data_IF_927649189077
#
_entry.id   IF_927649189077
#
_cell.length_a   1.000
_cell.length_b   1.000
_cell.length_c   1.000
_cell.angle_alpha   90.00
_cell.angle_beta   90.00
_cell.angle_gamma   90.00
#
_symmetry.space_group_name_H-M   'P 1'
#
loop_
_entity.id
_entity.type
_entity.pdbx_description
1 polymer ?
#
# COMPACT_ATOMS: atom_id res chain seq x y z
N UNK A 1 -14.47 5.40 21.62
CA UNK A 1 -14.69 5.11 20.08
C UNK A 1 -12.94 5.12 19.96
N UNK A 2 -12.28 4.32 19.64
CA UNK A 2 -10.85 3.87 18.77
C UNK A 2 -10.55 4.65 18.28
N UNK A 3 -9.44 5.36 18.47
CA UNK A 3 -8.45 6.19 17.65
C UNK A 3 -7.38 5.13 16.97
N UNK A 4 -7.16 5.35 15.53
CA UNK A 4 -6.46 4.58 14.65
C UNK A 4 -5.48 6.05 13.93
N UNK A 5 -4.32 5.87 13.24
CA UNK A 5 -3.90 6.99 12.58
C UNK A 5 -2.57 5.90 12.24
N UNK A 6 -2.32 6.40 10.96
CA UNK A 6 -1.03 6.26 10.39
C UNK A 6 0.04 7.50 10.48
N UNK A 7 1.63 6.47 10.37
CA UNK A 7 2.68 7.36 10.58
C UNK A 7 3.67 6.64 9.53
N UNK A 8 4.55 7.61 8.78
CA UNK A 8 5.15 7.34 7.91
C UNK A 8 7.03 7.66 8.51
N UNK A 9 6.56 8.48 9.81
CA UNK A 9 7.89 8.22 10.50
C UNK A 9 7.63 8.17 12.28
N UNK A 10 8.68 8.06 12.96
CA UNK A 10 8.65 7.99 14.22
C UNK A 10 8.82 9.37 14.79
N UNK A 11 9.08 10.57 14.63
CA UNK A 11 8.26 11.65 14.83
C UNK A 11 7.19 11.78 14.86
N UNK A 12 6.28 11.64 13.29
CA UNK A 12 5.01 11.44 13.15
C UNK A 12 4.25 10.62 14.85
N UNK A 13 4.40 9.67 14.47
CA UNK A 13 4.14 8.28 15.70
C UNK A 13 4.49 8.88 17.08
N UNK A 14 4.95 9.67 17.49
CA UNK A 14 4.97 10.23 19.04
C UNK A 14 4.80 11.03 19.07
N UNK A 15 4.24 12.28 18.07
CA UNK A 15 3.11 13.28 18.14
C UNK A 15 1.86 12.96 17.75
N UNK A 16 1.51 11.52 17.60
CA UNK A 16 0.28 10.96 17.22
C UNK A 16 -0.02 10.44 19.08
N UNK A 17 0.96 9.27 19.75
CA UNK A 17 0.78 9.24 20.68
C UNK A 17 1.08 9.73 22.15
N UNK A 18 1.29 11.02 21.65
CA UNK A 18 1.31 12.62 22.87
C UNK A 18 -0.46 13.10 22.77
N UNK A 19 -0.92 12.75 21.42
CA UNK A 19 -1.96 13.22 21.16
C UNK A 19 -3.41 12.22 21.83
N UNK A 20 -3.35 11.04 22.09
CA UNK A 20 -3.41 9.91 23.22
C UNK A 20 -4.15 9.04 21.65
N UNK A 21 -3.96 8.76 21.47
CA UNK A 21 -4.12 7.72 19.81
C UNK A 21 -4.35 6.53 20.18
N UNK A 22 -4.92 5.66 20.33
CA UNK A 22 -5.24 3.81 20.78
C UNK A 22 -4.26 2.60 20.14
N UNK A 23 -3.78 3.64 18.78
CA UNK A 23 -3.11 2.48 18.19
C UNK A 23 -2.55 3.20 17.04
N UNK A 24 -1.09 3.28 16.24
CA UNK A 24 -0.50 3.25 15.26
C UNK A 24 0.07 2.73 14.26
N UNK A 25 -0.58 3.00 12.96
CA UNK A 25 -0.14 1.86 11.68
C UNK A 25 1.03 2.95 11.60
N UNK A 26 2.39 1.81 11.07
CA UNK A 26 3.94 2.53 10.80
C UNK A 26 3.51 2.19 9.33
N UNK A 27 3.77 2.98 8.75
CA UNK A 27 3.53 2.63 7.35
C UNK A 27 4.77 3.31 6.36
N UNK A 28 5.17 2.36 5.91
CA UNK A 28 6.76 1.99 4.92
C UNK A 28 5.89 2.97 4.05
N UNK A 29 7.44 3.18 3.21
CA UNK A 29 7.11 3.65 1.66
C UNK A 29 6.93 2.64 0.75
N UNK A 30 6.96 1.11 0.74
CA UNK A 30 6.22 0.42 0.04
C UNK A 30 4.95 0.61 -0.33
N UNK A 31 4.02 0.88 0.66
CA UNK A 31 2.99 1.05 0.86
C UNK A 31 1.70 1.77 -0.27
N UNK A 32 0.70 1.41 -0.80
CA UNK A 32 0.48 1.84 -1.56
C UNK A 32 -0.48 3.70 -1.10
N UNK A 33 -0.86 4.21 -1.71
CA UNK A 33 -1.19 5.42 -1.84
C UNK A 33 -0.39 6.35 -0.77
N UNK A 34 -0.75 7.32 -0.41
CA UNK A 34 0.41 8.33 0.85
C UNK A 34 1.18 7.73 1.70
N UNK A 35 2.40 7.93 1.26
CA UNK A 35 3.52 7.23 2.03
C UNK A 35 4.15 8.37 2.64
N UNK A 36 4.94 8.10 3.52
CA UNK A 36 6.67 8.45 3.84
C UNK A 36 7.44 8.02 2.86
N UNK A 37 9.08 8.22 3.47
CA UNK A 37 10.64 7.91 2.58
C UNK A 37 11.12 6.63 3.46
N UNK A 38 10.54 6.43 4.59
CA UNK A 38 11.42 5.01 5.28
C UNK A 38 10.79 3.67 5.03
N UNK A 39 11.50 3.18 4.48
CA UNK A 39 11.28 1.69 3.93
C UNK A 39 10.80 0.70 5.55
N UNK A 40 9.43 -0.14 5.37
CA UNK A 40 8.48 -0.61 6.69
C UNK A 40 9.70 -1.64 7.40
N UNK A 41 10.99 -2.11 7.24
CA UNK A 41 11.98 -3.00 7.83
C UNK A 41 12.89 -2.18 8.57
N UNK A 42 12.87 -0.34 8.41
CA UNK A 42 13.55 0.03 9.08
C UNK A 42 12.43 1.10 9.77
N UNK A 43 11.44 1.18 9.41
CA UNK A 43 10.32 2.44 10.31
C UNK A 43 9.63 1.60 10.98
N UNK A 44 9.37 0.27 10.90
CA UNK A 44 8.53 -0.39 12.39
C UNK A 44 9.33 -0.19 13.51
N UNK A 45 10.50 -1.36 13.66
CA UNK A 45 11.15 -0.89 14.97
C UNK A 45 11.20 -0.04 15.48
N UNK A 46 11.18 1.65 14.62
CA UNK A 46 11.78 2.76 15.24
C UNK A 46 10.31 3.38 15.45
N UNK A 47 9.14 3.01 15.09
CA UNK A 47 7.93 3.46 15.79
C UNK A 47 7.66 2.73 16.99
N UNK A 48 7.82 1.16 16.85
CA UNK A 48 7.43 0.68 18.12
C UNK A 48 8.29 0.84 18.95
N UNK A 49 9.89 1.45 19.39
CA UNK A 49 10.06 1.60 20.46
C UNK A 49 10.30 3.27 20.76
N UNK A 50 9.72 3.99 19.41
CA UNK A 50 9.52 5.43 20.14
C UNK A 50 7.99 5.96 20.90
N UNK A 51 6.91 4.87 20.28
CA UNK A 51 5.77 5.18 20.90
C UNK A 51 5.29 3.83 22.01
N UNK A 52 5.97 2.98 22.47
CA UNK A 52 5.73 2.08 23.59
C UNK A 52 5.28 2.55 24.98
N UNK A 53 4.16 2.37 24.95
CA UNK A 53 3.39 1.11 25.29
C UNK A 53 2.14 1.13 23.70
N UNK A 54 2.24 2.13 23.06
CA UNK A 54 1.23 2.36 22.34
C UNK A 54 1.09 1.27 21.43
N UNK A 55 0.33 0.68 21.09
CA UNK A 55 0.23 -0.67 19.99
C UNK A 55 0.39 -0.28 18.50
N UNK A 56 1.28 -0.95 18.23
CA UNK A 56 1.71 -0.22 16.53
C UNK A 56 1.32 -1.81 15.21
N UNK A 57 0.88 -1.17 14.08
CA UNK A 57 0.73 -1.87 13.28
C UNK A 57 1.36 -1.96 12.28
N UNK A 58 2.09 -2.77 11.38
CA UNK A 58 2.76 -2.82 10.28
C UNK A 58 1.99 -2.38 8.52
N UNK A 59 2.39 -1.46 8.28
CA UNK A 59 1.66 -1.52 6.99
C UNK A 59 2.99 -1.10 5.82
N UNK A 60 3.00 -1.73 4.82
CA UNK A 60 3.54 -1.83 3.77
C UNK A 60 4.64 -2.76 3.13
N UNK A 61 3.96 -3.26 1.90
CA UNK A 61 5.15 -4.38 1.34
C UNK A 61 4.55 -5.73 1.57
N UNK A 62 3.23 -5.56 2.58
CA UNK A 62 2.59 -6.93 3.12
C UNK A 62 1.68 -7.60 2.71
N UNK A 63 1.43 -9.17 2.03
CA UNK A 63 0.33 -9.81 1.13
C UNK A 63 1.07 -11.41 1.52
N UNK A 64 1.44 -11.51 2.14
CA UNK A 64 1.97 -13.06 2.23
C UNK A 64 2.24 -13.44 4.23
N UNK A 65 1.65 -14.37 4.62
CA UNK A 65 2.27 -14.77 5.88
C UNK A 65 3.46 -14.95 6.31
N UNK A 66 4.58 -15.02 5.61
CA UNK A 66 6.50 -14.59 6.32
C UNK A 66 6.17 -13.23 6.40
N UNK A 67 5.81 -12.54 5.90
CA UNK A 67 5.62 -10.82 5.86
C UNK A 67 4.56 -10.58 7.43
N UNK A 68 3.70 -11.17 7.85
CA UNK A 68 3.49 -11.14 9.06
C UNK A 68 4.37 -11.23 9.64
N UNK A 69 4.93 -12.72 9.86
CA UNK A 69 5.75 -13.02 11.04
C UNK A 69 7.06 -12.43 11.09
N UNK A 70 7.53 -11.51 10.10
CA UNK A 70 8.59 -10.51 9.98
C UNK A 70 8.41 -9.00 10.62
N UNK A 71 7.22 -8.97 10.18
CA UNK A 71 6.42 -7.28 11.26
C UNK A 71 6.23 -7.82 12.63
N UNK A 72 5.63 -8.73 12.78
CA UNK A 72 5.83 -9.14 14.64
C UNK A 72 7.17 -9.47 15.21
N UNK A 73 8.01 -9.81 14.13
CA UNK A 73 9.33 -10.21 14.73
C UNK A 73 10.02 -8.70 15.01
N UNK A 74 9.97 -7.62 14.12
CA UNK A 74 10.15 -6.46 14.45
C UNK A 74 9.52 -5.38 15.20
N UNK A 75 8.38 -6.07 16.30
CA UNK A 75 7.69 -5.80 17.35
C UNK A 75 6.65 -5.35 17.29
N UNK A 76 6.43 -5.27 15.78
CA UNK A 76 4.84 -4.81 15.84
C UNK A 76 3.37 -5.40 16.23
N UNK A 77 2.32 -5.26 16.85
CA UNK A 77 1.38 -6.06 17.34
C UNK A 77 0.44 -6.89 16.00
N UNK A 78 0.94 -6.92 14.91
CA UNK A 78 -0.47 -7.26 13.96
C UNK A 78 -0.06 -6.54 12.52
N UNK A 79 -0.21 -6.37 11.67
CA UNK A 79 -0.31 -5.95 10.72
C UNK A 79 -1.79 -5.17 9.43
N UNK A 80 -1.54 -4.27 8.67
CA UNK A 80 -2.37 -3.26 8.22
C UNK A 80 -2.44 -3.40 6.52
N UNK A 81 -2.79 -4.08 6.08
CA UNK A 81 -2.80 -4.84 4.79
C UNK A 81 -3.86 -3.98 3.78
N UNK A 82 -3.20 -3.38 2.86
CA UNK A 82 -3.96 -2.54 2.01
C UNK A 82 -4.35 -3.43 0.49
N UNK A 83 -3.21 -3.32 -0.54
CA UNK A 83 -2.91 -3.85 -1.98
C UNK A 83 -3.43 -5.06 -2.56
N UNK A 84 -3.29 -6.39 -1.11
CA UNK A 84 -3.76 -7.81 -1.60
C UNK A 84 -4.75 -7.53 -1.58
N UNK A 85 -5.82 -6.98 -0.75
CA UNK A 85 -7.49 -6.79 -1.19
C UNK A 85 -7.86 -6.60 -3.13
N UNK A 86 -7.07 -5.44 -3.34
CA UNK A 86 -7.47 -4.79 -4.58
C UNK A 86 -7.77 -5.88 -5.67
N UNK A 87 -7.69 -7.31 -5.36
CA UNK A 87 -7.40 -8.47 -6.87
C UNK A 87 -8.48 -9.47 -6.35
N UNK A 88 -8.77 -9.08 -5.03
CA UNK A 88 -10.25 -10.11 -4.93
C UNK A 88 -11.28 -10.00 -5.52
N UNK A 89 -12.06 -10.67 -5.18
CA UNK A 89 -13.43 -11.08 -5.84
C UNK A 89 -14.39 -10.01 -5.29
N UNK A 90 -14.28 -9.53 -4.29
CA UNK A 90 -15.18 -8.82 -3.50
C UNK A 90 -14.78 -7.36 -3.73
N UNK A 91 -13.46 -6.96 -4.09
CA UNK A 91 -12.97 -5.83 -4.23
C UNK A 91 -13.78 -5.26 -5.72
N UNK A 92 -14.38 -4.05 -5.35
CA UNK A 92 -14.69 -2.99 -6.51
C UNK A 92 -13.61 -2.45 -7.49
N UNK A 93 -12.63 -2.84 -7.47
CA UNK A 93 -11.52 -2.39 -8.22
C UNK A 93 -12.05 -2.37 -9.88
N UNK A 94 -12.16 -1.52 -10.79
CA UNK A 94 -12.53 -1.61 -11.77
C UNK A 94 -11.45 -3.10 -12.85
N UNK A 95 -12.13 -3.80 -13.42
CA UNK A 95 -11.54 -4.98 -14.10
C UNK A 95 -10.62 -4.76 -14.93
N UNK A 96 -10.26 -3.16 -15.51
CA UNK A 96 -9.38 -3.17 -16.22
C UNK A 96 -8.11 -2.67 -15.27
N UNK A 97 -8.09 -2.37 -14.23
CA UNK A 97 -6.93 -1.89 -13.22
C UNK A 97 -6.36 -3.39 -12.19
N UNK A 98 -7.55 -4.06 -12.11
CA UNK A 98 -7.28 -5.31 -11.51
C UNK A 98 -6.61 -6.31 -12.77
N UNK A 99 -6.83 -6.36 -13.72
CA UNK A 99 -6.12 -6.89 -14.76
C UNK A 99 -4.41 -6.23 -15.02
N UNK A 100 -4.66 -5.15 -15.14
CA UNK A 100 -3.13 -4.32 -14.64
C UNK A 100 -2.26 -4.68 -13.90
N UNK A 101 -2.88 -4.62 -12.70
CA UNK A 101 -2.34 -5.20 -11.14
C UNK A 101 -1.83 -6.72 -11.37
N UNK A 102 -2.36 -7.75 -11.70
CA UNK A 102 -1.96 -9.24 -11.85
C UNK A 102 -0.59 -9.30 -13.09
N UNK A 103 -0.38 -8.51 -14.18
CA UNK A 103 0.41 -8.20 -14.55
C UNK A 103 1.52 -7.76 -14.18
N UNK A 104 1.56 -6.59 -13.37
CA UNK A 104 2.34 -5.86 -12.79
C UNK A 104 3.39 -6.23 -12.18
N UNK A 105 4.54 -6.39 -12.25
CA UNK A 105 5.99 -6.51 -10.83
C UNK A 105 5.92 -5.67 -9.86
N UNK A 106 6.26 -5.85 -9.01
CA UNK A 106 7.32 -5.15 -7.97
C UNK A 106 7.75 -3.34 -8.33
N UNK A 107 8.35 -3.11 -9.63
CA UNK A 107 9.03 -2.39 -9.99
C UNK A 107 8.09 -1.43 -10.62
N UNK A 108 6.56 -2.13 -11.16
CA UNK A 108 5.89 -1.13 -11.43
C UNK A 108 4.95 -0.18 -11.05
N UNK A 109 5.42 0.49 -9.98
CA UNK A 109 4.80 1.32 -8.99
C UNK A 109 6.01 2.68 -9.07
N UNK A 110 5.57 3.73 -8.88
CA UNK A 110 5.70 5.24 -8.82
C UNK A 110 4.90 5.94 -7.64
N UNK A 111 6.14 6.78 -7.05
CA UNK A 111 5.46 7.77 -6.02
C UNK A 111 5.42 9.09 -7.13
N UNK A 112 4.08 9.24 -7.30
CA UNK A 112 3.69 10.29 -7.95
C UNK A 112 2.40 11.51 -7.21
N UNK A 113 2.59 12.59 -7.47
CA UNK A 113 2.01 13.87 -7.27
C UNK A 113 0.56 14.00 -8.17
N UNK A 114 0.62 13.40 -9.45
CA UNK A 114 -0.41 13.65 -9.89
C UNK A 114 -1.92 13.41 -9.60
N UNK A 115 -2.12 12.64 -8.80
CA UNK A 115 -3.87 12.33 -8.20
C UNK A 115 -4.03 12.91 -7.08
N UNK A 116 -2.92 13.53 -6.80
CA UNK A 116 -3.56 14.47 -5.58
C UNK A 116 -2.42 15.40 -4.82
N UNK A 117 -1.61 15.38 -5.41
CA UNK A 117 -1.01 17.44 -5.31
C UNK A 117 0.39 16.71 -4.10
N UNK A 118 -0.07 15.25 -3.33
CA UNK A 118 1.04 14.71 -2.47
C UNK A 118 1.89 13.22 -3.36
N UNK A 119 2.68 13.04 -2.64
CA UNK A 119 3.65 11.79 -3.19
C UNK A 119 2.78 10.67 -2.63
N UNK A 120 2.09 9.71 -3.96
CA UNK A 120 1.34 8.63 -3.22
C UNK A 120 1.66 7.41 -3.96
N UNK A 121 1.95 6.16 -3.74
CA UNK A 121 2.24 4.82 -4.70
C UNK A 121 1.06 5.11 -5.38
N UNK A 122 1.43 4.51 -6.63
CA UNK A 122 0.26 4.31 -7.13
C UNK A 122 1.17 3.18 -8.32
N UNK A 123 0.18 2.93 -9.26
CA UNK A 123 0.73 1.92 -10.55
C UNK A 123 0.73 2.86 -11.65
N UNK A 124 2.60 2.75 -11.82
CA UNK A 124 3.08 3.42 -13.25
C UNK A 124 2.50 3.04 -14.25
N UNK A 125 1.68 4.25 -15.22
CA UNK A 125 1.27 4.26 -16.10
C UNK A 125 1.35 5.22 -17.05
N UNK A 126 1.10 5.19 -18.73
CA UNK A 126 1.13 6.75 -19.11
C UNK A 126 0.66 7.71 -18.54
N UNK A 127 0.13 7.84 -17.91
CA UNK A 127 -0.71 8.58 -16.89
C UNK A 127 0.17 9.51 -15.82
N UNK A 128 0.96 8.82 -15.78
CA UNK A 128 1.97 9.40 -14.41
C UNK A 128 3.65 9.58 -14.84
N UNK A 129 3.68 8.90 -15.92
CA UNK A 129 5.04 9.44 -17.02
C UNK A 129 4.79 10.97 -17.83
N UNK A 130 3.39 11.24 -17.83
CA UNK A 130 2.98 12.27 -18.54
C UNK A 130 3.16 13.09 -17.49
N UNK A 131 3.11 13.22 -16.59
CA UNK A 131 2.64 14.07 -15.31
C UNK A 131 4.33 14.30 -14.49
N UNK A 132 4.98 13.28 -14.51
CA UNK A 132 6.36 13.47 -13.89
C UNK A 132 7.26 13.80 -14.97
N UNK A 133 6.95 14.15 -16.55
CA UNK A 133 8.24 14.71 -17.66
C UNK A 133 7.96 16.23 -16.71
N UNK A 134 9.97 16.35 -17.13
CA UNK A 134 10.00 17.68 -17.08
C UNK A 134 9.84 19.12 -17.63
N UNK A 135 8.67 18.93 -18.84
CA UNK A 135 7.89 19.94 -19.56
C UNK A 135 6.43 20.13 -18.34
N UNK A 136 6.03 19.21 -18.48
CA UNK A 136 4.49 18.93 -17.95
C UNK A 136 4.72 19.68 -16.02
N UNK A 137 3.19 20.64 -16.42
CA UNK A 137 3.13 21.59 -15.03
C UNK A 137 3.03 21.27 -13.96
N UNK A 138 3.83 21.46 -13.11
CA UNK A 138 4.07 21.02 -11.60
C UNK A 138 2.50 20.24 -10.78
N UNK A 139 1.90 20.10 -10.75
CA UNK A 139 0.69 19.09 -9.59
C UNK A 139 0.11 20.10 -8.75
N UNK A 140 -0.88 20.82 -8.69
CA UNK A 140 -1.09 21.53 -7.81
C UNK A 140 -0.74 20.52 -6.17
N UNK A 141 -1.23 21.53 -5.35
CA UNK A 141 -1.44 21.11 -3.88
C UNK A 141 -2.40 20.55 -3.24
N UNK A 142 -2.37 19.64 -2.46
CA UNK A 142 -3.61 19.18 -2.32
C UNK A 142 -4.79 20.34 -1.17
N UNK A 143 -5.99 19.78 -1.56
CA UNK A 143 -6.60 18.97 -2.30
C UNK A 143 -7.21 19.26 -3.82
N UNK A 144 -6.25 20.61 -4.20
CA UNK A 144 -6.75 21.23 -5.51
C UNK A 144 -6.56 20.13 -6.81
N UNK A 145 -5.08 19.57 -6.25
CA UNK A 145 -5.25 18.56 -8.09
C UNK A 145 -5.74 17.22 -7.78
N UNK A 146 -6.50 16.69 -7.20
CA UNK A 146 -7.43 16.04 -6.95
C UNK A 146 -8.80 16.23 -7.22
N UNK A 147 -9.05 17.44 -7.06
CA UNK A 147 -10.34 17.85 -7.60
C UNK A 147 -9.91 18.24 -9.44
N UNK A 148 -8.90 18.85 -9.64
CA UNK A 148 -8.40 19.20 -10.84
C UNK A 148 -8.66 17.61 -11.99
N UNK A 149 -8.32 16.90 -11.15
CA UNK A 149 -8.33 15.52 -11.98
C UNK A 149 -9.43 14.24 -11.94
N UNK A 150 -10.29 14.85 -10.95
CA UNK A 150 -11.54 13.53 -10.46
C UNK A 150 -12.01 13.18 -12.13
N UNK A 151 -12.85 14.62 -12.76
CA UNK A 151 -13.17 14.80 -13.77
C UNK A 151 -12.60 13.91 -15.40
N UNK A 152 -11.57 13.73 -15.78
CA UNK A 152 -10.68 12.88 -16.14
C UNK A 152 -10.36 11.60 -16.21
N UNK A 153 -10.04 11.60 -14.74
CA UNK A 153 -10.11 10.37 -13.74
C UNK A 153 -10.99 9.16 -14.35
N UNK A 154 -12.20 9.95 -13.50
CA UNK A 154 -13.83 9.08 -14.04
C UNK A 154 -13.92 8.31 -15.76
N UNK A 155 -13.50 10.01 -16.59
CA UNK A 155 -13.42 9.22 -17.81
C UNK A 155 -12.51 8.42 -18.52
N UNK A 156 -11.69 8.43 -17.82
CA UNK A 156 -10.48 7.54 -18.40
C UNK A 156 -10.71 5.79 -17.53
N UNK A 157 -11.52 6.19 -16.44
CA UNK A 157 -12.10 4.41 -15.76
C UNK A 157 -13.04 3.90 -16.86
N UNK A 158 -14.04 4.98 -17.13
CA UNK A 158 -15.10 4.22 -17.83
C UNK A 158 -14.83 4.08 -19.30
N UNK A 159 -14.04 4.59 -19.98
CA UNK A 159 -12.97 4.77 -21.14
C UNK A 159 -12.61 3.07 -21.21
N UNK A 160 -11.31 2.78 -20.13
CA UNK A 160 -10.87 2.32 -20.17
C UNK A 160 -11.14 0.41 -20.31
N UNK A 161 -12.30 0.19 -20.22
CA UNK A 161 -13.32 -1.05 -19.95
C UNK A 161 -13.58 -0.95 -21.17
N UNK A 162 -13.48 -0.27 -22.22
CA UNK A 162 -13.67 -0.46 -23.76
C UNK A 162 -12.61 -1.46 -24.47
N UNK A 163 -13.44 -2.16 -25.56
CA UNK A 163 -12.42 -2.95 -26.12
C UNK A 163 -11.30 -2.07 -27.14
N UNK A 164 -9.82 -2.26 -27.10
CA UNK A 164 -9.19 -1.30 -27.58
C UNK A 164 -9.13 0.28 -27.42
N UNK A 165 -9.57 0.38 -26.33
CA UNK A 165 -9.06 1.76 -25.42
C UNK A 165 -8.65 2.06 -25.70
N UNK A 166 -7.68 3.13 -25.87
CA UNK A 166 -6.15 3.96 -25.51
C UNK A 166 -6.37 4.49 -24.09
N UNK A 167 -7.56 4.95 -23.76
CA UNK A 167 -7.67 4.84 -22.29
C UNK A 167 -7.69 3.84 -21.15
N UNK A 168 -6.68 3.07 -21.83
CA UNK A 168 -6.46 1.61 -20.52
C UNK A 168 -5.37 2.08 -20.35
N UNK A 169 -4.45 2.62 -20.94
CA UNK A 169 -2.68 2.89 -20.97
C UNK A 169 -2.85 4.13 -19.89
N UNK A 170 -3.57 4.81 -19.71
CA UNK A 170 -3.73 5.88 -18.96
C UNK A 170 -4.81 5.25 -17.74
N UNK A 171 -5.18 4.51 -17.51
CA UNK A 171 -5.95 3.81 -15.93
C UNK A 171 -4.65 3.79 -15.40
N UNK A 172 -4.31 4.13 -14.03
CA UNK A 172 -4.19 3.56 -13.11
C UNK A 172 -4.68 3.68 -11.83
N UNK A 173 -3.91 3.55 -10.04
CA UNK A 173 -4.67 3.47 -8.85
C UNK A 173 -3.61 3.11 -7.64
N UNK A 174 -4.26 3.33 -6.92
CA UNK A 174 -3.22 3.23 -5.60
C UNK A 174 -2.86 1.61 -5.36
N UNK A 175 -1.40 1.59 -5.20
CA UNK A 175 -0.98 -0.06 -5.08
C UNK A 175 -0.19 0.36 -4.36
N UNK A 176 0.92 -0.41 -3.56
CA UNK A 176 1.81 -0.89 -2.99
C UNK A 176 2.84 -1.84 -3.83
N UNK A 177 4.48 -1.96 -4.07
CA UNK A 177 5.15 -2.59 -4.05
C UNK A 177 5.07 -3.95 -4.00
N UNK A 178 3.62 -4.42 -2.97
CA UNK A 178 3.21 -5.70 -3.19
C UNK A 178 2.44 -6.10 -3.88
N UNK A 179 2.29 -5.43 -5.01
CA UNK A 179 1.52 -6.12 -6.23
C UNK A 179 2.41 -7.03 -7.03
N UNK A 180 3.82 -6.84 -7.31
CA UNK A 180 4.32 -7.89 -8.14
C UNK A 180 3.98 -9.85 -7.33
N UNK A 181 3.29 -9.48 -6.25
CA UNK A 181 2.91 -10.90 -5.67
C UNK A 181 1.56 -11.07 -5.93
N UNK A 182 0.91 -10.29 -6.32
CA UNK A 182 -0.80 -10.37 -7.17
C UNK A 182 -0.75 -11.40 -8.50
N UNK A 183 -1.09 -12.90 -8.23
CA UNK A 183 -0.73 -13.39 -9.17
C UNK A 183 -2.56 -14.19 -9.95
N UNK A 184 -2.93 -13.91 -9.11
CA UNK A 184 -4.35 -13.89 -9.79
C UNK A 184 -5.49 -13.47 -8.84
N UNK A 185 -6.82 -13.60 -9.23
CA UNK A 185 -8.04 -12.80 -8.35
C UNK A 185 -8.58 -14.34 -7.40
N UNK A 186 -8.47 -13.75 -6.04
CA UNK A 186 -9.35 -14.75 -5.24
C UNK A 186 -9.68 -14.38 -4.56
N UNK A 187 -10.72 -15.06 -3.49
CA UNK A 187 -11.82 -14.35 -3.24
C UNK A 187 -10.88 -13.84 -1.38
N UNK A 188 -11.76 -12.83 -0.49
CA UNK A 188 -10.90 -12.34 0.42
C UNK A 188 -10.49 -13.65 1.42
N UNK A 189 -11.58 -14.26 1.57
CA UNK A 189 -11.38 -15.83 2.64
C UNK A 189 -10.14 -16.51 2.12
N UNK A 190 -9.95 -16.72 1.20
CA UNK A 190 -8.55 -17.80 0.60
C UNK A 190 -7.50 -16.95 0.96
N UNK A 191 -7.58 -15.54 0.54
CA UNK A 191 -6.25 -14.96 0.61
C UNK A 191 -6.12 -14.88 2.34
N UNK A 192 -6.80 -14.65 3.16
CA UNK A 192 -6.68 -14.79 4.59
C UNK A 192 -6.38 -15.92 5.34
N UNK A 193 -6.93 -17.05 4.73
CA UNK A 193 -6.62 -18.38 4.91
C UNK A 193 -5.05 -18.72 4.68
N UNK A 194 -4.81 -18.54 3.23
CA UNK A 194 -3.03 -18.38 2.72
C UNK A 194 -2.65 -17.79 3.79
N UNK A 195 -2.70 -16.58 4.01
CA UNK A 195 -1.73 -15.23 4.94
C UNK A 195 -1.47 -16.68 6.36
N UNK A 196 -2.76 -17.03 6.79
CA UNK A 196 -2.80 -17.49 8.66
C UNK A 196 -1.53 -18.75 8.25
N UNK A 197 -2.02 -19.43 7.41
CA UNK A 197 -1.32 -21.10 6.95
C UNK A 197 -0.08 -20.58 6.95
N UNK A 198 0.73 -19.77 6.14
CA UNK A 198 1.87 -19.54 5.59
C UNK A 198 2.64 -18.59 6.49
N UNK A 199 2.12 -17.74 7.40
CA UNK A 199 2.52 -17.68 9.21
C UNK A 199 2.54 -18.57 9.94
N UNK A 200 1.99 -19.32 10.12
CA UNK A 200 2.11 -20.81 10.82
C UNK A 200 3.29 -21.35 10.71
N UNK A 201 3.17 -21.69 9.42
CA UNK A 201 4.47 -22.65 8.44
C UNK A 201 5.72 -21.71 9.05
N UNK A 202 5.86 -20.36 8.62
CA UNK A 202 6.78 -19.86 8.70
C UNK A 202 7.59 -19.16 10.10
N UNK A 203 6.68 -19.55 10.95
CA UNK A 203 7.13 -19.07 12.31
C UNK A 203 7.53 -20.98 12.78
N UNK A 204 6.76 -21.85 12.56
CA UNK A 204 7.77 -23.08 13.39
C UNK A 204 8.80 -23.70 12.33
N UNK A 205 8.75 -22.64 11.09
CA UNK A 205 10.58 -23.15 10.43
C UNK A 205 11.75 -22.19 11.24
N UNK A 206 10.91 -20.40 12.08
CA UNK A 206 11.55 -19.98 12.42
C UNK A 206 12.34 -21.08 14.00
N UNK A 207 11.58 -20.94 14.83
CA UNK A 207 11.85 -22.00 16.00
C UNK A 207 12.28 -23.53 15.60
N UNK A 208 12.56 -24.23 14.74
CA UNK A 208 13.39 -25.04 14.06
C UNK A 208 14.79 -24.40 13.86
N UNK A 209 15.13 -23.27 13.61
CA UNK A 209 16.35 -22.92 13.95
C UNK A 209 17.04 -22.44 14.80
N UNK A 210 16.26 -21.87 15.78
CA UNK A 210 16.57 -21.96 17.33
C UNK A 210 16.81 -22.84 17.89
N UNK A 211 16.45 -24.24 18.00
CA UNK A 211 16.71 -25.15 18.72
C UNK A 211 17.63 -26.06 18.08
N UNK A 212 18.61 -25.70 16.96
CA UNK A 212 19.77 -26.48 16.60
C UNK A 212 20.70 -25.82 17.22
#
# INVERSE_FOLDING_TARGET
MSRLVLAGTAQHARRHAAAGVDLIVAQGTEAGGHTGEVATMVLVPEVVDAVSPTPVLAAGGIARGRQIAAALALGAEGVWCGSVWLTTEEAETPPVVKDKFLAATSSDTVRSRSLTGKPARMLRTAWTDEWDRPDSPDPLGMPLQSALVSDPQLRINQAAGQPGAKARELATYFVGQVVGSLDRVRSARSVVLDMVEEFIDTVGQLQGLVQR
#
